data_IF_269453688410
#
_entry.id   IF_269453688410
#
_cell.length_a   1.000
_cell.length_b   1.000
_cell.length_c   1.000
_cell.angle_alpha   90.00
_cell.angle_beta   90.00
_cell.angle_gamma   90.00
#
_symmetry.space_group_name_H-M   'P 1'
#
loop_
_entity.id
_entity.type
_entity.pdbx_description
1 polymer ?
#
# COMPACT_ATOMS: atom_id res chain seq x y z
N UNK A 1 8.90 -18.84 -23.87
CA UNK A 1 8.20 -17.47 -23.12
C UNK A 1 6.80 -17.11 -23.35
N UNK A 2 5.80 -17.38 -22.27
CA UNK A 2 4.49 -17.10 -22.44
C UNK A 2 3.73 -16.32 -23.18
N UNK A 3 2.83 -16.14 -24.00
CA UNK A 3 2.21 -15.33 -24.26
C UNK A 3 1.48 -14.24 -23.76
N UNK A 4 0.97 -15.11 -21.89
CA UNK A 4 0.32 -14.28 -21.13
C UNK A 4 1.29 -13.42 -19.94
N UNK A 5 2.97 -14.09 -20.37
CA UNK A 5 3.67 -12.67 -19.93
C UNK A 5 4.23 -12.08 -20.64
N UNK A 6 3.81 -12.08 -22.36
CA UNK A 6 3.98 -10.62 -22.72
C UNK A 6 2.57 -9.45 -22.44
N UNK A 7 1.50 -10.23 -22.27
CA UNK A 7 -0.02 -9.02 -22.66
C UNK A 7 0.67 -8.61 -20.48
N UNK A 8 1.26 -9.30 -20.00
CA UNK A 8 1.27 -8.43 -18.38
C UNK A 8 2.53 -6.99 -18.52
N UNK A 9 3.60 -7.59 -19.44
CA UNK A 9 4.68 -6.53 -19.35
C UNK A 9 3.66 -5.58 -20.93
N UNK A 10 2.80 -5.02 -21.32
CA UNK A 10 1.92 -4.72 -22.47
C UNK A 10 0.98 -3.76 -21.33
N UNK A 11 0.69 -4.47 -20.44
CA UNK A 11 -0.31 -3.89 -19.61
C UNK A 11 0.52 -2.99 -18.26
N UNK A 12 1.77 -3.26 -17.81
CA UNK A 12 2.37 -2.22 -17.66
C UNK A 12 3.32 -0.60 -18.04
N UNK A 13 3.01 -1.24 -19.31
CA UNK A 13 3.26 0.00 -20.51
C UNK A 13 2.33 1.38 -20.29
N UNK A 14 1.20 0.99 -20.32
CA UNK A 14 -0.07 1.44 -20.41
C UNK A 14 -0.31 2.88 -18.80
N UNK A 15 0.62 2.51 -17.85
CA UNK A 15 -0.01 2.65 -16.50
C UNK A 15 0.07 4.40 -16.77
N UNK A 16 -0.58 5.22 -16.57
CA UNK A 16 -1.07 6.31 -16.48
C UNK A 16 -0.15 7.21 -15.95
N UNK A 17 0.66 6.59 -14.65
CA UNK A 17 1.28 7.27 -13.96
C UNK A 17 2.87 7.54 -14.75
N UNK A 18 3.24 7.05 -16.15
CA UNK A 18 4.11 7.28 -17.21
C UNK A 18 4.05 8.06 -18.02
N UNK A 19 2.59 8.49 -18.25
CA UNK A 19 2.39 10.02 -19.10
C UNK A 19 3.25 10.87 -19.13
N UNK A 20 3.31 11.51 -20.05
CA UNK A 20 4.63 12.70 -20.38
C UNK A 20 5.93 12.06 -19.77
N UNK A 21 6.40 10.41 -20.41
CA UNK A 21 7.83 10.40 -20.22
C UNK A 21 8.50 10.08 -19.02
N UNK A 22 7.85 10.10 -18.36
CA UNK A 22 8.42 9.54 -17.05
C UNK A 22 8.80 8.23 -16.58
N UNK A 23 9.44 7.53 -15.95
CA UNK A 23 10.18 6.40 -16.04
C UNK A 23 10.28 6.18 -14.14
N UNK A 24 10.10 5.05 -13.43
CA UNK A 24 9.48 4.41 -12.48
C UNK A 24 11.34 4.63 -12.06
N UNK A 25 11.28 4.82 -10.78
CA UNK A 25 12.69 4.79 -9.98
C UNK A 25 12.69 4.11 -8.47
N UNK A 26 11.51 4.33 -8.14
CA UNK A 26 11.08 3.89 -6.80
C UNK A 26 9.65 3.37 -6.59
N UNK A 27 9.07 2.05 -6.43
CA UNK A 27 7.84 1.41 -6.42
C UNK A 27 7.45 0.23 -5.27
N UNK A 28 7.34 1.10 -4.19
CA UNK A 28 6.81 0.38 -2.73
C UNK A 28 5.93 0.64 -1.89
N UNK A 29 5.21 -0.65 -1.27
CA UNK A 29 4.04 -0.12 0.06
C UNK A 29 4.77 0.46 1.41
N UNK A 30 4.61 1.64 2.19
CA UNK A 30 5.08 1.71 2.82
C UNK A 30 4.41 2.45 4.32
N UNK A 31 3.96 2.01 5.47
CA UNK A 31 3.11 2.41 6.54
C UNK A 31 3.54 4.23 6.56
N UNK A 32 2.31 4.69 6.65
CA UNK A 32 2.51 5.96 6.77
C UNK A 32 1.80 6.60 7.81
N UNK A 33 1.57 7.05 8.49
CA UNK A 33 0.41 7.74 9.50
C UNK A 33 -0.32 9.02 8.85
N UNK A 34 -1.31 8.99 8.16
CA UNK A 34 -2.44 9.86 7.16
C UNK A 34 -3.14 10.71 8.94
N UNK A 35 -3.34 11.89 8.59
CA UNK A 35 -4.16 12.98 9.55
C UNK A 35 -4.98 13.72 8.77
N UNK A 36 -5.69 13.92 8.93
CA UNK A 36 -6.48 14.99 8.64
C UNK A 36 -6.43 16.42 9.51
N UNK A 37 -6.22 17.35 8.52
CA UNK A 37 -6.06 18.81 9.25
C UNK A 37 -7.19 19.58 9.27
N UNK A 38 -8.42 19.73 10.22
CA UNK A 38 -9.44 20.33 10.32
C UNK A 38 -9.64 21.46 10.69
N UNK A 39 -9.72 23.12 10.12
CA UNK A 39 -8.96 24.57 10.40
C UNK A 39 -9.66 24.57 12.08
N UNK A 40 -11.23 23.90 12.15
CA UNK A 40 -11.68 23.90 13.58
C UNK A 40 -11.97 23.14 14.53
N UNK A 41 -11.19 21.80 14.57
CA UNK A 41 -10.94 20.79 15.63
C UNK A 41 -9.48 21.45 16.54
N UNK A 42 -9.29 21.31 17.78
CA UNK A 42 -8.49 21.57 18.79
C UNK A 42 -7.36 20.14 18.59
N UNK A 43 -6.56 19.66 19.66
CA UNK A 43 -5.46 19.08 19.17
C UNK A 43 -5.45 17.91 18.78
N UNK A 44 -5.47 16.75 17.87
CA UNK A 44 -4.90 16.05 16.80
C UNK A 44 -5.45 14.90 16.70
N UNK A 45 -6.78 15.25 15.78
CA UNK A 45 -7.19 13.57 15.27
C UNK A 45 -5.76 12.41 15.33
N UNK A 46 -5.89 11.91 16.09
CA UNK A 46 -4.96 10.73 16.10
C UNK A 46 -4.96 9.77 14.87
N UNK A 47 -3.84 9.96 14.29
CA UNK A 47 -3.99 9.63 12.46
C UNK A 47 -3.90 8.10 12.85
N UNK A 48 -4.44 7.55 11.78
CA UNK A 48 -4.50 5.99 11.18
C UNK A 48 -3.28 5.75 10.39
N UNK A 49 -2.67 4.36 10.83
CA UNK A 49 -0.98 3.97 10.22
C UNK A 49 -2.14 2.91 8.72
N UNK A 50 -1.67 4.05 7.88
CA UNK A 50 -2.10 3.08 6.78
C UNK A 50 -0.55 2.74 5.67
N UNK A 51 -1.12 1.20 5.29
CA UNK A 51 0.04 1.20 3.85
C UNK A 51 -0.14 1.73 2.81
N UNK A 52 0.23 2.85 2.32
CA UNK A 52 0.37 3.81 1.24
C UNK A 52 1.39 3.07 0.26
N UNK A 53 0.74 2.88 -1.18
CA UNK A 53 1.92 2.69 -2.28
C UNK A 53 2.67 3.93 -2.86
N UNK A 54 3.68 4.24 -2.46
CA UNK A 54 4.56 5.21 -3.05
C UNK A 54 5.66 4.80 -4.34
N UNK A 55 4.86 5.53 -5.03
CA UNK A 55 5.90 5.71 -6.69
C UNK A 55 6.20 6.70 -6.34
N UNK A 56 7.89 6.76 -7.21
CA UNK A 56 8.53 8.05 -7.71
C UNK A 56 8.77 7.60 -8.91
N UNK A 57 8.57 9.00 -9.80
CA UNK A 57 9.48 8.99 -11.24
C UNK A 57 10.48 9.92 -11.66
N UNK A 58 10.96 9.66 -12.66
CA UNK A 58 11.54 10.74 -13.12
C UNK A 58 11.29 11.18 -14.39
N UNK A 59 11.29 12.50 -15.43
CA UNK A 59 10.91 12.18 -16.33
C UNK A 59 12.30 13.18 -17.02
N UNK A 60 13.03 12.42 -18.47
CA UNK A 60 14.10 12.32 -18.29
C UNK A 60 15.07 11.39 -17.64
N UNK A 61 16.93 11.37 -18.11
CA UNK A 61 17.94 10.33 -17.34
C UNK A 61 17.63 10.85 -15.56
N UNK A 62 18.62 9.39 -15.01
CA UNK A 62 18.69 9.52 -12.95
C UNK A 62 19.28 10.59 -13.20
N UNK A 63 20.38 10.47 -14.09
CA UNK A 63 21.50 11.79 -13.79
C UNK A 63 21.13 13.23 -14.10
N UNK A 64 19.98 13.23 -14.92
CA UNK A 64 19.51 14.38 -15.19
C UNK A 64 18.40 14.76 -15.89
N UNK A 65 17.48 14.25 -14.87
CA UNK A 65 15.89 14.33 -14.95
C UNK A 65 15.57 16.33 -14.84
N UNK A 66 14.48 16.14 -15.48
CA UNK A 66 13.97 17.68 -15.36
C UNK A 66 12.64 17.65 -14.47
N UNK A 67 12.08 16.57 -14.11
CA UNK A 67 11.05 16.69 -13.36
C UNK A 67 11.03 15.29 -12.52
N UNK A 68 10.90 15.58 -10.95
CA UNK A 68 10.72 14.45 -10.17
C UNK A 68 9.38 14.37 -9.84
N UNK A 69 8.46 13.21 -10.04
CA UNK A 69 6.99 13.42 -9.69
C UNK A 69 6.78 12.31 -8.09
N UNK A 70 6.45 12.29 -7.78
CA UNK A 70 5.99 11.44 -6.41
C UNK A 70 4.91 10.99 -6.58
N UNK A 71 4.13 9.81 -6.56
CA UNK A 71 2.74 9.20 -6.44
C UNK A 71 2.30 8.57 -5.49
N UNK A 72 1.16 9.08 -4.44
CA UNK A 72 0.36 8.30 -3.48
C UNK A 72 -0.76 7.84 -3.37
N UNK A 73 -0.83 6.46 -4.03
CA UNK A 73 -1.85 5.87 -3.47
C UNK A 73 -2.08 4.79 -2.81
N UNK A 74 -3.30 4.57 -2.27
CA UNK A 74 -3.94 3.22 -1.17
C UNK A 74 -4.83 2.34 -1.98
N UNK A 75 -4.46 1.13 -1.59
CA UNK A 75 -5.53 -0.04 -1.80
C UNK A 75 -6.94 -0.36 -0.91
N UNK A 76 -6.96 0.41 -0.12
CA UNK A 76 -8.07 0.90 0.73
C UNK A 76 -9.14 1.89 0.29
N UNK A 77 -8.55 2.68 -0.28
CA UNK A 77 -8.97 3.92 -0.82
C UNK A 77 -8.73 4.09 -1.75
N UNK A 78 -9.73 3.96 -3.15
CA UNK A 78 -9.29 3.98 -4.59
C UNK A 78 -9.46 5.44 -4.86
N UNK A 79 -9.83 6.27 -4.53
CA UNK A 79 -9.94 8.15 -4.45
C UNK A 79 -8.73 8.85 -3.86
N UNK A 80 -8.25 7.89 -2.63
CA UNK A 80 -6.56 8.45 -2.82
C UNK A 80 -5.53 8.15 -3.81
N UNK A 81 -5.23 9.82 -4.31
CA UNK A 81 -4.49 9.77 -5.35
C UNK A 81 -3.75 11.41 -5.43
N UNK A 82 -2.60 10.73 -4.46
CA UNK A 82 -2.08 12.45 -4.40
C UNK A 82 -0.42 12.35 -5.04
N UNK A 83 -0.35 13.36 -6.27
CA UNK A 83 0.89 13.64 -6.50
C UNK A 83 1.53 15.33 -6.10
N UNK A 84 2.89 14.89 -6.21
CA UNK A 84 3.95 15.97 -6.10
C UNK A 84 4.66 16.08 -7.24
N UNK A 85 4.88 17.37 -7.85
CA UNK A 85 6.40 17.13 -8.95
C UNK A 85 6.81 18.37 -9.08
N UNK A 86 8.22 18.28 -8.78
CA UNK A 86 9.20 18.99 -8.31
C UNK A 86 10.17 18.74 -9.54
N UNK A 87 10.26 20.22 -9.86
CA UNK A 87 11.78 20.33 -10.97
C UNK A 87 12.22 21.45 -10.08
N UNK A 88 13.33 22.14 -10.91
CA UNK A 88 14.52 22.45 -10.59
C UNK A 88 14.50 23.80 -9.82
N UNK A 89 13.49 24.45 -9.75
CA UNK A 89 12.17 25.63 -9.59
C UNK A 89 12.19 25.38 -7.84
N UNK A 90 11.13 24.70 -8.30
CA UNK A 90 10.66 24.33 -6.75
C UNK A 90 11.33 23.81 -5.55
N UNK A 91 12.48 22.86 -6.60
CA UNK A 91 13.72 22.01 -5.55
C UNK A 91 14.58 23.30 -4.90
N UNK A 92 14.63 24.51 -5.51
CA UNK A 92 15.23 25.82 -4.97
C UNK A 92 14.37 26.41 -3.43
N UNK A 93 13.42 26.49 -4.37
CA UNK A 93 12.20 27.13 -2.75
C UNK A 93 12.63 25.89 -1.48
N UNK A 94 12.23 24.81 -1.53
CA UNK A 94 12.56 23.30 -1.02
C UNK A 94 13.82 23.38 -0.45
N UNK A 95 14.87 23.42 -0.75
CA UNK A 95 16.35 23.57 -0.45
C UNK A 95 16.25 24.79 0.51
N UNK A 96 16.01 26.22 0.07
CA UNK A 96 16.28 27.53 1.16
C UNK A 96 15.59 26.95 2.35
N UNK A 97 13.91 26.90 2.26
CA UNK A 97 12.76 26.53 3.27
C UNK A 97 13.39 25.32 4.29
N UNK A 98 13.99 24.46 3.58
CA UNK A 98 14.17 23.27 4.89
C UNK A 98 15.43 23.49 4.67
N UNK A 99 16.59 24.15 4.50
CA UNK A 99 17.67 24.67 4.49
C UNK A 99 19.18 23.17 3.92
N UNK A 100 18.32 22.48 2.95
CA UNK A 100 19.09 21.44 2.57
C UNK A 100 20.74 22.00 1.83
N UNK A 101 21.19 20.84 2.23
CA UNK A 101 22.81 21.10 1.71
C UNK A 101 22.64 20.35 -0.12
N UNK A 102 22.06 19.63 -0.30
CA UNK A 102 22.28 18.46 -1.74
C UNK A 102 21.89 19.11 -2.56
N UNK A 103 22.21 18.77 -3.82
CA UNK A 103 21.78 19.06 -5.10
C UNK A 103 20.53 18.42 -6.00
N UNK A 104 20.38 19.50 -6.74
CA UNK A 104 19.37 18.80 -7.06
C UNK A 104 18.85 17.06 -7.45
N UNK A 105 20.10 16.72 -8.66
CA UNK A 105 20.70 15.47 -8.98
C UNK A 105 20.41 14.05 -7.83
N UNK A 106 21.06 15.10 -6.32
CA UNK A 106 21.26 13.62 -5.42
C UNK A 106 19.50 13.13 -4.50
N UNK A 107 18.75 15.01 -5.11
CA UNK A 107 17.65 14.90 -4.34
C UNK A 107 16.53 13.45 -4.23
N UNK A 108 16.63 12.79 -5.85
CA UNK A 108 15.86 11.39 -6.20
C UNK A 108 16.42 10.32 -4.90
N UNK A 109 18.08 10.11 -5.02
CA UNK A 109 18.58 9.33 -3.69
C UNK A 109 18.88 9.69 -2.50
N UNK A 110 18.14 10.67 -1.96
CA UNK A 110 18.09 10.63 -0.56
C UNK A 110 16.85 10.76 -0.53
N UNK A 111 15.69 10.91 -1.23
CA UNK A 111 14.38 10.50 -1.47
C UNK A 111 13.98 9.19 -1.38
N UNK A 112 14.26 8.43 -1.99
CA UNK A 112 14.73 7.05 -1.93
C UNK A 112 14.96 6.32 -0.68
N UNK A 113 16.31 6.59 -0.09
CA UNK A 113 16.70 6.37 0.95
C UNK A 113 16.03 6.92 2.30
N UNK A 114 15.00 7.95 2.13
CA UNK A 114 14.11 8.73 3.91
C UNK A 114 12.91 7.11 3.30
N UNK A 115 12.50 6.89 2.39
CA UNK A 115 11.14 6.09 2.15
C UNK A 115 12.21 4.46 2.70
N UNK A 116 13.32 4.01 2.02
CA UNK A 116 13.26 2.70 2.44
C UNK A 116 13.88 3.13 3.97
N UNK A 117 14.38 3.51 4.48
CA UNK A 117 14.56 3.90 6.02
C UNK A 117 13.19 3.46 6.60
N UNK A 118 12.33 4.49 6.64
CA UNK A 118 10.84 4.43 7.65
C UNK A 118 9.95 2.41 6.92
N UNK A 119 10.43 2.23 5.54
CA UNK A 119 10.08 0.61 5.23
C UNK A 119 10.75 -0.16 6.20
N UNK A 120 12.33 0.09 6.87
CA UNK A 120 12.78 -0.96 7.18
C UNK A 120 12.94 -0.29 8.43
N UNK A 121 13.15 0.31 9.30
CA UNK A 121 13.31 1.19 10.83
C UNK A 121 11.85 1.96 10.91
N UNK A 122 10.56 1.14 11.29
CA UNK A 122 9.34 2.19 11.68
C UNK A 122 9.48 2.81 13.02
N UNK A 123 9.85 2.31 14.05
CA UNK A 123 9.93 3.17 15.02
C UNK A 123 11.04 4.24 15.00
N UNK A 124 12.18 4.22 14.37
CA UNK A 124 12.94 5.67 13.99
C UNK A 124 12.97 6.52 13.07
N UNK A 125 12.65 5.97 11.99
CA UNK A 125 12.10 7.18 10.98
C UNK A 125 10.57 6.30 10.48
N UNK A 126 9.67 7.69 10.52
CA UNK A 126 8.10 7.38 9.73
C UNK A 126 8.02 8.58 9.46
N UNK A 127 6.85 8.38 8.57
CA UNK A 127 6.44 9.07 7.65
C UNK A 127 4.93 10.07 8.07
N UNK A 128 4.27 10.83 8.29
CA UNK A 128 3.55 11.85 8.20
C UNK A 128 2.32 12.27 7.17
N UNK A 129 1.46 12.24 6.79
CA UNK A 129 0.75 12.63 5.67
C UNK A 129 -0.23 13.16 6.68
N UNK A 130 -0.57 14.70 6.57
CA UNK A 130 -1.45 15.49 6.73
C UNK A 130 -2.55 16.04 5.29
N UNK A 131 -3.23 15.63 5.34
CA UNK A 131 -4.33 15.95 4.24
C UNK A 131 -5.15 16.85 4.74
N UNK A 132 -5.73 18.22 3.59
CA UNK A 132 -6.57 19.37 4.48
C UNK A 132 -8.01 18.75 3.26
N UNK A 133 -9.37 19.47 3.60
CA UNK A 133 -10.08 19.60 2.98
C UNK A 133 -10.48 20.02 1.38
N UNK A 134 -9.47 21.05 1.35
CA UNK A 134 -9.17 21.66 0.02
C UNK A 134 -8.16 20.80 -0.90
N UNK A 135 -7.92 19.42 -0.55
CA UNK A 135 -7.09 18.73 -1.59
C UNK A 135 -5.53 18.59 -1.30
N UNK A 136 -5.12 19.83 -0.77
CA UNK A 136 -3.81 20.07 -0.27
C UNK A 136 -3.38 18.82 0.91
N UNK A 137 -2.31 18.69 0.66
CA UNK A 137 -1.68 17.80 1.28
C UNK A 137 0.06 17.90 1.76
N UNK A 138 0.73 17.29 2.94
CA UNK A 138 1.96 17.59 3.34
C UNK A 138 2.30 16.02 3.65
N UNK A 139 3.52 15.44 3.13
CA UNK A 139 4.23 14.54 3.97
C UNK A 139 5.50 14.91 4.26
N UNK A 140 5.28 14.49 5.81
CA UNK A 140 6.77 14.67 6.52
C UNK A 140 7.41 13.33 6.86
N UNK A 141 8.70 13.92 6.58
CA UNK A 141 9.50 12.42 6.85
C UNK A 141 10.32 12.99 8.63
N UNK A 142 10.06 12.24 9.60
CA UNK A 142 10.50 12.17 10.77
C UNK A 142 11.17 11.07 11.40
N UNK A 143 12.68 11.50 11.95
CA UNK A 143 13.46 10.98 12.41
C UNK A 143 13.13 10.62 14.15
N UNK A 144 12.91 9.86 14.91
CA UNK A 144 12.55 9.75 15.95
C UNK A 144 14.13 9.38 17.11
N UNK A 145 14.70 10.87 17.33
CA UNK A 145 15.28 10.46 18.59
C UNK A 145 15.54 9.85 19.47
N UNK A 146 14.35 9.40 20.15
CA UNK A 146 13.79 8.68 21.39
C UNK A 146 13.65 10.09 22.55
N UNK A 147 14.48 11.39 22.43
CA UNK A 147 14.02 12.59 23.50
C UNK A 147 13.22 13.50 22.33
N UNK A 148 13.22 13.54 21.15
CA UNK A 148 12.93 14.49 20.35
C UNK A 148 12.42 13.80 18.87
N UNK A 149 11.32 14.44 18.31
CA UNK A 149 10.98 14.13 17.07
C UNK A 149 11.22 15.33 15.81
N UNK A 150 12.21 14.35 15.10
CA UNK A 150 13.29 15.68 14.07
C UNK A 150 12.45 15.28 12.44
N UNK A 151 11.99 16.93 12.13
CA UNK A 151 11.60 16.58 10.49
C UNK A 151 12.78 17.05 10.08
N UNK A 152 13.10 15.65 9.03
CA UNK A 152 14.28 15.80 7.85
C UNK A 152 13.72 16.04 6.81
N UNK A 153 12.56 16.17 5.97
CA UNK A 153 12.57 16.70 4.70
C UNK A 153 10.45 16.75 4.93
N UNK A 154 10.17 17.81 4.28
CA UNK A 154 8.82 17.96 4.13
C UNK A 154 8.30 18.08 2.89
N UNK A 155 7.27 17.71 2.01
CA UNK A 155 6.52 17.67 0.93
C UNK A 155 4.98 17.86 0.56
N UNK A 156 5.06 19.25 -0.48
CA UNK A 156 3.74 19.04 -0.24
C UNK A 156 3.42 19.00 -1.37
N UNK A 157 2.06 17.90 -1.49
CA UNK A 157 1.31 17.56 -2.13
C UNK A 157 -0.30 17.91 -2.59
N UNK A 158 -0.56 17.53 -3.72
CA UNK A 158 -2.24 17.99 -4.08
C UNK A 158 -2.57 16.74 -4.43
N UNK A 159 -4.33 16.65 -4.45
CA UNK A 159 -4.76 15.76 -5.15
C UNK A 159 -5.13 15.23 -6.27
N UNK A 160 -5.04 14.34 -6.96
CA UNK A 160 -4.76 14.41 -8.06
C UNK A 160 -6.10 14.47 -8.98
N UNK A 161 -6.27 15.14 -9.99
CA UNK A 161 -7.75 15.26 -11.01
C UNK A 161 -8.50 13.98 -10.69
N UNK A 162 -9.91 14.01 -10.72
CA UNK A 162 -11.32 13.23 -10.96
C UNK A 162 -10.60 12.56 -12.15
N UNK A 163 -10.34 12.98 -12.91
CA UNK A 163 -10.07 12.51 -14.49
C UNK A 163 -8.73 11.31 -14.00
N UNK A 164 -7.72 11.79 -13.21
CA UNK A 164 -6.47 11.34 -13.32
C UNK A 164 -7.24 10.20 -12.24
N UNK A 165 -7.38 10.37 -11.20
CA UNK A 165 -8.32 9.03 -10.47
C UNK A 165 -8.70 8.21 -11.01
N UNK A 166 -9.83 8.32 -11.77
CA UNK A 166 -10.61 7.66 -12.75
C UNK A 166 -9.53 6.34 -13.49
N UNK A 167 -8.89 7.22 -14.78
CA UNK A 167 -8.02 6.45 -15.18
C UNK A 167 -7.11 5.67 -14.57
N UNK A 168 -6.66 6.12 -12.89
CA UNK A 168 -5.52 5.05 -12.65
C UNK A 168 -6.50 4.10 -11.56
N UNK A 169 -7.73 4.54 -11.20
CA UNK A 169 -8.70 3.53 -10.89
C UNK A 169 -8.69 2.11 -11.81
N UNK A 170 -8.90 2.32 -13.41
CA UNK A 170 -9.53 1.89 -14.33
C UNK A 170 -8.20 0.87 -14.82
N UNK A 171 -7.10 1.64 -14.77
CA UNK A 171 -5.75 1.16 -15.09
C UNK A 171 -5.55 -0.07 -13.68
N UNK A 172 -5.50 0.09 -12.65
CA UNK A 172 -5.19 -0.83 -11.19
C UNK A 172 -6.42 -1.96 -11.41
N UNK A 173 -7.59 -1.55 -11.90
CA UNK A 173 -8.67 -2.65 -11.82
C UNK A 173 -8.14 -3.98 -12.69
N UNK A 174 -7.86 -3.26 -13.92
CA UNK A 174 -7.85 -3.69 -15.25
C UNK A 174 -6.55 -5.11 -14.92
N UNK A 175 -5.14 -4.18 -14.68
CA UNK A 175 -4.17 -4.70 -14.00
C UNK A 175 -4.29 -5.89 -13.26
N UNK A 176 -4.88 -5.95 -12.07
CA UNK A 176 -5.15 -6.70 -10.85
C UNK A 176 -5.87 -8.03 -11.54
N UNK A 177 -6.90 -7.38 -12.42
CA UNK A 177 -8.04 -8.13 -13.15
C UNK A 177 -6.71 -9.74 -14.26
N UNK A 178 -6.35 -8.56 -14.95
CA UNK A 178 -5.09 -9.38 -15.99
C UNK A 178 -4.30 -10.36 -14.98
N UNK A 179 -3.76 -9.83 -13.77
CA UNK A 179 -2.24 -10.24 -13.04
C UNK A 179 -3.45 -11.81 -12.53
N UNK A 180 -4.57 -11.67 -11.77
CA UNK A 180 -5.57 -12.51 -11.19
C UNK A 180 -5.83 -13.81 -12.29
N UNK A 181 -6.25 -13.31 -13.53
CA UNK A 181 -6.27 -14.61 -15.01
C UNK A 181 -5.26 -15.14 -15.00
N UNK A 182 -4.14 -14.72 -15.43
CA UNK A 182 -2.43 -14.70 -15.09
C UNK A 182 -2.23 -16.17 -13.94
N UNK A 183 -1.97 -16.29 -13.25
CA UNK A 183 -1.74 -16.68 -11.44
C UNK A 183 -3.02 -17.94 -11.87
N UNK A 184 -4.28 -17.91 -12.44
CA UNK A 184 -5.22 -18.62 -12.14
C UNK A 184 -4.93 -19.81 -13.49
N UNK A 185 -4.57 -19.05 -14.75
CA UNK A 185 -3.71 -20.04 -15.29
C UNK A 185 -2.90 -20.91 -15.42
N UNK A 186 -1.76 -20.30 -14.61
CA UNK A 186 -0.85 -21.02 -14.35
C UNK A 186 -1.08 -21.46 -13.11
N UNK A 187 -2.00 -21.87 -12.07
CA UNK A 187 -2.02 -22.90 -11.55
C UNK A 187 -2.77 -23.58 -11.97
N UNK A 188 -4.00 -23.91 -13.13
CA UNK A 188 -4.46 -24.21 -13.49
C UNK A 188 -3.55 -25.45 -14.40
N UNK A 189 -2.79 -25.14 -15.10
CA UNK A 189 -1.26 -25.61 -15.22
C UNK A 189 -0.40 -26.41 -14.47
N UNK A 190 -0.43 -26.09 -13.30
CA UNK A 190 0.39 -26.43 -12.69
C UNK A 190 -0.49 -28.10 -12.10
N UNK A 191 -1.69 -27.88 -11.72
CA UNK A 191 -2.77 -28.44 -11.31
C UNK A 191 -2.90 -29.85 -11.87
N UNK A 192 -3.07 -29.53 -13.81
CA UNK A 192 -3.14 -30.51 -14.66
C UNK A 192 -2.09 -31.26 -15.00
N UNK A 193 -0.39 -30.63 -14.82
CA UNK A 193 0.74 -31.40 -14.49
C UNK A 193 1.33 -32.23 -13.05
N UNK A 194 0.24 -31.77 -12.06
CA UNK A 194 0.08 -32.97 -10.79
C UNK A 194 -0.87 -34.03 -10.96
N UNK A 195 -1.53 -33.95 -12.04
CA UNK A 195 -2.79 -34.73 -12.38
C UNK A 195 -2.16 -35.32 -13.13
N UNK A 196 -1.29 -35.10 -14.01
CA UNK A 196 -0.58 -36.13 -15.13
C UNK A 196 0.75 -36.89 -14.46
N UNK A 197 1.09 -36.17 -13.77
CA UNK A 197 2.82 -36.87 -12.97
C UNK A 197 2.70 -37.83 -11.81
N UNK A 198 1.36 -37.33 -10.69
CA UNK A 198 1.46 -37.84 -9.31
C UNK A 198 -0.43 -37.76 -9.31
N UNK A 199 -0.66 -38.36 -9.40
CA UNK A 199 -2.13 -38.06 -9.01
C UNK A 199 -2.67 -37.97 -7.40
N UNK A 200 -1.80 -39.26 -6.61
CA UNK A 200 -1.95 -38.94 -5.41
C UNK A 200 -1.29 -38.15 -4.61
N UNK A 201 -0.42 -37.47 -4.95
CA UNK A 201 -0.48 -36.06 -4.28
C UNK A 201 -1.45 -35.49 -4.40
N UNK A 202 -1.95 -35.04 -5.03
CA UNK A 202 -2.88 -34.40 -5.73
C UNK A 202 -4.53 -34.30 -4.82
N UNK A 203 -4.75 -35.82 -4.63
CA UNK A 203 -5.43 -36.21 -3.51
C UNK A 203 -5.53 -35.92 -1.92
N UNK A 204 -3.78 -35.46 -1.88
CA UNK A 204 -3.76 -35.74 -0.36
C UNK A 204 -3.52 -34.17 -0.20
N UNK A 205 -3.09 -33.21 -1.05
CA UNK A 205 -2.89 -31.69 -1.30
C UNK A 205 -4.73 -31.48 -0.58
N UNK A 206 -5.45 -31.87 -1.80
CA UNK A 206 -6.79 -32.14 -1.62
C UNK A 206 -7.40 -32.03 0.11
N UNK A 207 -6.87 -32.81 0.38
CA UNK A 207 -7.77 -33.34 1.58
C UNK A 207 -6.94 -32.58 2.51
N UNK A 208 -5.71 -32.15 2.72
CA UNK A 208 -5.24 -31.06 3.98
C UNK A 208 -6.35 -29.90 3.56
N UNK A 209 -6.33 -29.37 2.05
CA UNK A 209 -7.37 -28.30 2.25
C UNK A 209 -8.58 -28.31 2.50
N UNK A 210 -9.09 -29.75 2.60
CA UNK A 210 -10.24 -29.75 2.97
C UNK A 210 -10.34 -29.64 4.59
N UNK A 211 -8.96 -31.17 5.07
CA UNK A 211 -9.18 -30.41 6.96
C UNK A 211 -9.11 -29.30 7.47
N UNK A 212 -7.87 -28.06 7.13
CA UNK A 212 -8.20 -26.89 7.08
C UNK A 212 -9.49 -26.05 7.41
N UNK A 213 -10.27 -26.44 6.74
CA UNK A 213 -11.53 -25.34 6.57
C UNK A 213 -12.62 -26.22 7.51
N UNK A 214 -12.53 -27.31 7.92
CA UNK A 214 -13.56 -28.49 9.19
C UNK A 214 -13.16 -28.26 10.24
N UNK A 215 -11.79 -27.58 11.10
CA UNK A 215 -11.12 -27.02 11.73
C UNK A 215 -11.38 -25.83 12.69
N UNK A 216 -12.38 -24.77 11.69
CA UNK A 216 -12.87 -23.63 12.21
C UNK A 216 -14.55 -24.03 12.60
N UNK A 217 -14.71 -24.99 11.89
CA UNK A 217 -16.61 -25.39 12.07
C UNK A 217 -16.77 -25.80 13.66
N UNK A 218 -15.91 -26.71 13.82
CA UNK A 218 -16.13 -27.28 15.01
C UNK A 218 -15.89 -27.03 16.41
N UNK A 219 -15.53 -25.57 16.99
CA UNK A 219 -15.63 -24.84 17.95
C UNK A 219 -16.53 -24.10 18.41
N UNK A 220 -17.70 -23.99 17.91
CA UNK A 220 -19.04 -22.91 18.15
C UNK A 220 -20.02 -24.12 18.69
N UNK A 221 -19.84 -25.15 18.45
CA UNK A 221 -21.32 -25.65 18.88
C UNK A 221 -21.07 -26.69 20.49
N UNK A 222 -20.34 -26.59 21.10
CA UNK A 222 -20.04 -27.05 22.13
C UNK A 222 -20.64 -26.43 23.22
N UNK A 223 -20.68 -25.04 23.44
CA UNK A 223 -21.34 -24.50 24.31
C UNK A 223 -22.37 -24.51 25.04
N UNK A 224 -23.69 -24.67 24.38
CA UNK A 224 -25.04 -25.00 24.42
C UNK A 224 -25.58 -26.41 24.65
N UNK A 225 -24.53 -27.35 25.75
CA UNK A 225 -25.55 -28.57 25.60
C UNK A 225 -25.10 -29.13 26.56
N UNK A 226 -24.99 -28.61 28.09
CA UNK A 226 -24.86 -29.19 29.29
C UNK A 226 -25.39 -28.65 30.78
N UNK A 227 -26.31 -28.50 30.99
CA UNK A 227 -27.13 -27.90 31.74
C UNK A 227 -28.84 -28.43 31.91
N UNK A 228 -28.77 -30.06 31.82
CA UNK A 228 -30.12 -30.28 32.53
C UNK A 228 -29.78 -31.61 33.44
N UNK A 229 -29.60 -30.73 34.71
CA UNK A 229 -29.75 -32.19 35.98
C UNK A 229 -30.88 -31.76 36.52
N UNK A 230 -31.95 -32.35 36.74
CA UNK A 230 -32.91 -32.76 37.64
C UNK A 230 -32.74 -32.57 38.78
N UNK A 231 -34.38 -31.53 39.31
CA UNK A 231 -34.49 -31.13 40.37
C UNK A 231 -35.94 -31.93 40.73
N UNK A 232 -36.20 -33.18 41.35
CA UNK A 232 -37.99 -33.55 41.23
C UNK A 232 -37.80 -32.59 42.30
N UNK A 233 -38.97 -31.97 42.20
CA UNK A 233 -39.88 -31.80 43.84
C UNK A 233 -40.33 -33.11 43.80
N UNK A 234 -41.05 -33.67 45.27
CA UNK A 234 -42.36 -34.11 45.92
C UNK A 234 -42.05 -33.74 47.32
N UNK A 235 -43.16 -33.34 47.38
CA UNK A 235 -43.86 -32.63 48.36
C UNK A 235 -44.15 -33.68 49.59
N UNK A 236 -44.16 -32.67 51.39
CA UNK A 236 -44.63 -32.95 52.07
C UNK A 236 -44.04 -34.61 53.44
N UNK A 237 -44.44 -34.16 54.49
CA UNK A 237 -44.93 -34.27 55.52
C UNK A 237 -43.99 -33.55 57.15
N UNK A 238 -44.61 -33.01 57.83
CA UNK A 238 -45.11 -32.91 59.35
C UNK A 238 -43.52 -32.36 59.85
#
# INVERSE_FOLDING_TARGET
MDESQQDLGVLEDIDPSLDGGFKIQFNKEINIETRIQNANTGPQEIGTLEQIQVKILVQGDQQAFENLKIELTSETDLFFNYISIIDKENFKKIKEEQKLTIEYPQFLQMLIKLLSSSHKEPNHFFCVFFMQQDGAAKLDFIENLEYKFMEMLSLEFSSATEETIRQNISFRYNFMKAKLQFVQNRLNDITSLIKLKNPSLLAQLNKVSMNSNQSQSNQNVSKYMGQSKKNNNSSKFI
#
